data_IF_722620590160
#
_entry.id   IF_722620590160
#
_cell.length_a   1.000
_cell.length_b   1.000
_cell.length_c   1.000
_cell.angle_alpha   90.00
_cell.angle_beta   90.00
_cell.angle_gamma   90.00
#
_symmetry.space_group_name_H-M   'P 1'
#
loop_
_entity.id
_entity.type
_entity.pdbx_description
1 polymer ?
#
# COMPACT_ATOMS: atom_id res chain seq x y z
N UNK A 1 -38.89 -1.79 16.20
CA UNK A 1 -37.62 -2.43 16.57
C UNK A 1 -36.50 -2.28 16.14
N UNK A 2 -35.13 -1.45 17.08
CA UNK A 2 -33.67 -1.62 16.15
C UNK A 2 -33.14 -3.06 16.58
N UNK A 3 -32.56 -4.16 15.72
CA UNK A 3 -32.18 -4.75 15.89
C UNK A 3 -30.74 -4.46 16.51
N UNK A 4 -30.42 -4.82 18.03
CA UNK A 4 -29.04 -4.98 18.40
C UNK A 4 -27.86 -5.28 17.49
N UNK A 5 -26.41 -4.41 16.84
CA UNK A 5 -25.69 -4.62 15.98
C UNK A 5 -25.14 -5.98 17.04
N UNK A 6 -24.82 -7.12 16.70
CA UNK A 6 -24.08 -7.73 17.24
C UNK A 6 -22.42 -7.88 17.10
N UNK A 7 -21.65 -7.07 17.77
CA UNK A 7 -20.51 -7.29 18.19
C UNK A 7 -19.66 -8.12 18.04
N UNK A 8 -19.11 -8.93 16.82
CA UNK A 8 -18.05 -9.99 16.48
C UNK A 8 -16.32 -9.53 17.21
N UNK A 9 -15.93 -9.83 17.86
CA UNK A 9 -14.50 -9.86 18.40
C UNK A 9 -14.40 -10.38 17.91
N UNK A 10 -12.87 -10.57 16.71
CA UNK A 10 -12.16 -11.10 16.19
C UNK A 10 -10.47 -10.56 16.40
N UNK A 11 -9.86 -11.80 16.87
CA UNK A 11 -8.97 -11.76 17.00
C UNK A 11 -7.43 -12.12 15.80
N UNK A 12 -6.39 -11.47 15.96
CA UNK A 12 -5.86 -11.91 14.66
C UNK A 12 -4.12 -11.89 15.45
N UNK A 13 -3.71 -12.56 15.32
CA UNK A 13 -2.49 -13.34 15.65
C UNK A 13 -1.31 -13.15 14.82
N UNK A 14 -0.10 -12.26 15.03
CA UNK A 14 1.29 -12.42 14.36
C UNK A 14 1.97 -13.01 14.72
N UNK A 15 3.14 -14.01 13.95
CA UNK A 15 4.10 -13.86 14.42
C UNK A 15 4.88 -13.33 13.89
N UNK A 16 5.84 -12.44 14.40
CA UNK A 16 7.03 -11.50 13.69
C UNK A 16 8.40 -11.96 14.87
N UNK A 17 9.60 -11.69 13.45
CA UNK A 17 10.92 -12.02 13.76
C UNK A 17 10.45 -10.88 14.97
N UNK A 18 12.12 -10.52 15.46
CA UNK A 18 12.52 -9.55 16.66
C UNK A 18 12.59 -8.15 16.02
N UNK A 19 13.72 -8.55 14.51
CA UNK A 19 14.11 -7.31 13.98
C UNK A 19 12.23 -6.51 13.27
N UNK A 20 11.83 -7.80 12.89
CA UNK A 20 10.34 -7.48 12.00
C UNK A 20 9.74 -6.66 13.26
N UNK A 21 9.21 -7.17 14.58
CA UNK A 21 8.63 -6.33 15.72
C UNK A 21 9.30 -5.01 15.79
N UNK A 22 10.62 -4.72 15.99
CA UNK A 22 11.21 -3.46 16.02
C UNK A 22 11.18 -2.55 14.80
N UNK A 23 11.08 -2.67 13.63
CA UNK A 23 11.22 -1.98 12.69
C UNK A 23 9.16 -1.52 12.86
N UNK A 24 8.19 -2.14 12.88
CA UNK A 24 6.68 -2.28 13.07
C UNK A 24 6.78 -1.30 14.14
N UNK A 25 7.21 -1.79 15.31
CA UNK A 25 6.80 -0.83 16.34
C UNK A 25 7.70 0.78 16.24
N UNK A 26 8.71 1.38 15.51
CA UNK A 26 9.30 2.35 15.41
C UNK A 26 8.37 2.85 14.32
N UNK A 27 8.07 2.14 12.91
CA UNK A 27 6.98 3.30 12.52
C UNK A 27 5.44 3.33 12.83
N UNK A 28 5.01 2.51 13.96
CA UNK A 28 3.73 3.12 14.89
C UNK A 28 4.45 4.31 15.83
N UNK A 29 5.46 4.60 16.06
CA UNK A 29 5.99 5.67 16.67
C UNK A 29 6.13 6.70 16.02
N UNK A 30 6.86 6.57 14.94
CA UNK A 30 7.01 7.63 13.73
C UNK A 30 5.62 8.39 13.45
N UNK A 31 4.59 7.70 13.65
CA UNK A 31 3.14 8.20 12.90
C UNK A 31 2.64 8.01 14.17
N UNK A 32 2.62 8.45 15.53
CA UNK A 32 1.88 8.35 16.60
C UNK A 32 0.13 7.55 17.21
N UNK A 33 0.86 6.63 16.17
CA UNK A 33 -0.37 5.27 16.67
C UNK A 33 0.05 4.49 17.21
N UNK A 34 -0.69 3.38 17.68
CA UNK A 34 -0.71 2.23 18.01
C UNK A 34 -0.21 1.08 17.01
N UNK A 35 1.38 0.05 17.29
CA UNK A 35 1.41 -1.04 16.22
C UNK A 35 0.43 -1.89 15.57
N UNK A 36 -0.96 -1.92 16.65
CA UNK A 36 -2.19 -2.74 16.75
C UNK A 36 -2.96 -1.96 15.57
N UNK A 37 -2.93 -0.98 15.57
CA UNK A 37 -3.89 0.22 14.87
C UNK A 37 -2.44 0.62 13.37
N UNK A 38 -1.38 0.47 13.48
CA UNK A 38 -0.84 0.00 12.05
C UNK A 38 -0.99 -1.08 11.44
N UNK A 39 -0.91 -2.04 12.46
CA UNK A 39 -1.50 -3.62 11.53
C UNK A 39 -2.52 -3.25 10.73
N UNK A 40 -3.57 -3.11 11.71
CA UNK A 40 -5.07 -3.06 11.15
C UNK A 40 -5.01 -2.13 9.98
N UNK A 41 -4.76 -1.29 9.76
CA UNK A 41 -4.09 0.11 8.98
C UNK A 41 -3.69 -0.63 7.39
N UNK A 42 -2.58 -1.92 7.72
CA UNK A 42 -1.86 -2.45 6.78
C UNK A 42 -2.69 -3.47 6.32
N UNK A 43 -3.52 -4.56 7.09
CA UNK A 43 -4.16 -5.70 6.70
C UNK A 43 -5.72 -5.16 6.45
N UNK A 44 -6.06 -3.93 6.83
CA UNK A 44 -7.48 -3.17 5.74
C UNK A 44 -6.96 -2.72 4.71
N UNK A 45 -6.06 -2.82 4.28
CA UNK A 45 -5.49 -2.49 2.69
C UNK A 45 -6.03 -3.48 2.52
N UNK A 46 -6.73 -4.87 2.33
CA UNK A 46 -7.74 -5.66 1.36
C UNK A 46 -9.37 -5.19 1.38
N UNK A 47 -9.75 -4.35 2.47
CA UNK A 47 -10.94 -4.44 2.74
C UNK A 47 -11.87 -2.83 3.50
N UNK A 48 -11.29 -2.30 4.10
CA UNK A 48 -11.19 -1.26 5.26
C UNK A 48 -10.94 0.08 5.18
N UNK A 49 -11.25 1.44 3.79
CA UNK A 49 -10.53 2.71 4.40
C UNK A 49 -11.76 3.24 4.54
N UNK A 50 -11.29 4.71 5.26
CA UNK A 50 -11.62 5.80 5.55
C UNK A 50 -10.62 6.80 4.83
N UNK A 51 -10.20 6.49 3.41
CA UNK A 51 -9.41 7.50 2.60
C UNK A 51 -10.51 8.77 2.82
N UNK A 52 -9.77 9.95 3.02
CA UNK A 52 -10.68 11.07 3.13
C UNK A 52 -11.30 11.13 1.81
N UNK A 53 -12.78 11.17 1.49
CA UNK A 53 -12.98 11.64 0.20
C UNK A 53 -12.30 12.17 -0.91
N UNK A 54 -11.82 13.15 0.10
CA UNK A 54 -11.18 14.77 -0.87
C UNK A 54 -9.79 13.67 -1.85
N UNK A 55 -8.98 12.39 -1.31
CA UNK A 55 -8.18 11.99 -1.26
C UNK A 55 -8.38 10.41 -2.39
N UNK A 56 -10.04 9.98 -2.57
CA UNK A 56 -10.26 8.80 -2.82
C UNK A 56 -9.62 9.03 -4.25
N UNK A 57 -10.05 9.69 -5.23
CA UNK A 57 -10.20 9.76 -6.54
C UNK A 57 -8.94 10.02 -6.96
N UNK A 58 -7.76 10.10 -6.17
CA UNK A 58 -6.50 10.59 -6.13
C UNK A 58 -5.76 9.05 -5.78
N UNK A 59 -6.03 8.51 -4.92
CA UNK A 59 -5.65 7.38 -4.73
C UNK A 59 -5.61 5.69 -5.19
N UNK A 60 -6.78 5.84 -6.18
CA UNK A 60 -7.77 4.77 -6.97
C UNK A 60 -6.89 5.42 -8.49
N UNK A 61 -6.54 6.71 -8.71
CA UNK A 61 -5.51 6.97 -10.30
C UNK A 61 -3.99 6.34 -10.05
N UNK A 62 -3.65 6.77 -8.90
CA UNK A 62 -2.62 6.06 -8.46
C UNK A 62 -2.41 5.00 -8.58
N UNK A 63 -3.29 3.86 -7.62
CA UNK A 63 -3.36 2.77 -7.92
C UNK A 63 -3.26 1.56 -9.23
N UNK A 64 -4.27 2.27 -10.01
CA UNK A 64 -4.35 2.12 -11.25
C UNK A 64 -2.87 2.37 -12.45
N UNK A 65 -2.42 3.28 -12.33
CA UNK A 65 -1.37 3.47 -12.83
C UNK A 65 0.04 2.56 -11.80
N UNK A 66 0.16 1.84 -10.66
CA UNK A 66 0.63 1.16 -10.25
C UNK A 66 0.25 -0.36 -11.12
N UNK A 67 -1.00 -0.59 -11.27
CA UNK A 67 -1.53 -1.64 -11.91
C UNK A 67 -1.05 -1.95 -13.38
N UNK A 68 -1.16 -1.17 -13.97
CA UNK A 68 -0.98 -0.65 -15.20
C UNK A 68 0.51 -1.08 -15.99
N UNK A 69 1.61 -0.32 -14.93
CA UNK A 69 3.07 -0.62 -14.54
C UNK A 69 3.34 -2.26 -14.29
N UNK A 70 2.87 -2.59 -13.47
CA UNK A 70 3.20 -3.79 -13.21
C UNK A 70 2.90 -5.30 -14.41
N UNK A 71 1.61 -4.92 -15.01
CA UNK A 71 0.81 -5.68 -16.27
C UNK A 71 2.09 -5.51 -17.44
N UNK A 72 2.61 -4.27 -17.81
CA UNK A 72 3.69 -3.65 -18.53
C UNK A 72 4.83 -5.20 -18.36
N UNK A 73 5.46 -4.74 -17.03
CA UNK A 73 6.56 -5.26 -16.37
C UNK A 73 6.38 -6.85 -16.77
N UNK A 74 5.10 -7.42 -15.96
CA UNK A 74 5.03 -8.87 -16.11
C UNK A 74 4.81 -9.59 -18.17
N UNK A 75 4.02 -8.54 -19.08
CA UNK A 75 3.90 -8.86 -20.25
C UNK A 75 5.29 -8.83 -20.70
N UNK A 76 6.18 -7.61 -20.50
CA UNK A 76 8.05 -7.87 -21.58
C UNK A 76 8.58 -9.03 -20.99
N UNK A 77 8.31 -9.52 -19.47
CA UNK A 77 9.02 -10.56 -18.74
C UNK A 77 8.45 -11.92 -19.69
N UNK A 78 7.36 -11.82 -19.89
CA UNK A 78 6.17 -13.35 -20.90
C UNK A 78 6.92 -13.18 -22.25
N UNK A 79 6.92 -12.04 -22.89
CA UNK A 79 7.85 -11.85 -23.98
C UNK A 79 9.21 -12.23 -24.31
N UNK A 80 9.96 -12.17 -23.41
CA UNK A 80 11.40 -12.50 -23.62
C UNK A 80 11.45 -13.89 -23.30
N UNK A 81 10.60 -14.52 -22.18
CA UNK A 81 10.49 -16.08 -21.74
C UNK A 81 9.85 -16.94 -22.95
N UNK A 82 9.36 -16.03 -23.67
CA UNK A 82 8.41 -16.93 -25.00
C UNK A 82 9.68 -16.51 -26.50
N UNK A 83 11.23 -15.99 -26.12
CA UNK A 83 12.22 -15.65 -27.03
C UNK A 83 11.67 -14.58 -28.28
N UNK A 84 10.56 -13.55 -28.07
CA UNK A 84 10.59 -12.51 -28.35
C UNK A 84 11.54 -11.13 -28.09
N UNK A 85 11.45 -10.29 -29.09
CA UNK A 85 12.23 -8.77 -28.68
C UNK A 85 11.36 -8.10 -28.04
N UNK A 86 10.75 -7.94 -26.69
CA UNK A 86 10.22 -6.41 -26.57
C UNK A 86 11.06 -5.54 -26.79
N UNK A 87 9.91 -4.28 -26.89
CA UNK A 87 10.41 -2.76 -26.96
C UNK A 87 11.43 -2.85 -25.99
N UNK A 88 12.32 -1.92 -25.97
CA UNK A 88 13.63 -1.54 -25.36
C UNK A 88 12.82 -0.36 -23.90
N UNK A 89 12.61 -0.99 -23.24
CA UNK A 89 12.29 0.42 -21.69
C UNK A 89 13.21 0.21 -20.52
N UNK A 90 13.43 1.45 -20.13
CA UNK A 90 14.29 1.46 -19.02
C UNK A 90 13.78 1.09 -17.78
N UNK A 91 14.25 -0.14 -16.81
CA UNK A 91 13.50 -0.99 -15.70
C UNK A 91 13.50 -0.07 -15.02
N UNK A 92 14.41 0.88 -14.78
CA UNK A 92 15.36 1.69 -13.77
C UNK A 92 14.10 2.94 -13.52
N UNK A 93 13.69 3.50 -14.41
CA UNK A 93 12.77 4.38 -14.57
C UNK A 93 11.31 4.03 -14.06
N UNK A 94 11.06 2.87 -14.04
CA UNK A 94 9.85 2.44 -13.81
C UNK A 94 9.30 1.74 -12.03
N UNK A 95 10.93 0.85 -12.12
CA UNK A 95 11.03 0.99 -10.34
C UNK A 95 10.68 1.93 -9.57
N UNK A 96 11.79 3.09 -10.03
CA UNK A 96 11.57 4.39 -9.15
C UNK A 96 10.35 5.20 -9.06
N UNK A 97 9.30 4.71 -10.51
CA UNK A 97 8.11 5.20 -10.50
C UNK A 97 6.94 4.53 -9.67
N UNK A 98 7.34 3.18 -9.30
CA UNK A 98 6.38 2.48 -8.62
C UNK A 98 6.99 2.89 -7.24
N UNK A 99 7.97 3.31 -6.49
CA UNK A 99 8.54 3.66 -4.98
C UNK A 99 7.75 4.87 -4.63
N UNK A 100 7.85 6.10 -6.27
CA UNK A 100 7.34 7.20 -6.19
C UNK A 100 5.71 6.98 -6.07
N UNK A 101 4.93 6.38 -6.61
CA UNK A 101 3.53 6.13 -6.31
C UNK A 101 3.04 5.64 -5.34
N UNK A 102 3.90 4.75 -4.69
CA UNK A 102 3.38 3.87 -3.16
C UNK A 102 3.63 4.80 -2.37
N UNK A 103 5.01 5.68 -2.24
CA UNK A 103 4.94 6.84 -1.48
C UNK A 103 3.81 7.62 -1.29
N UNK A 104 3.33 8.00 -2.37
CA UNK A 104 2.01 9.36 -2.62
C UNK A 104 0.92 8.51 -2.27
N UNK A 105 0.69 7.18 -2.38
CA UNK A 105 -0.38 6.68 -2.05
C UNK A 105 -0.39 6.52 -0.38
N UNK A 106 0.79 6.42 0.32
CA UNK A 106 0.87 6.47 1.70
C UNK A 106 0.89 7.62 2.05
N UNK A 107 1.14 8.50 1.44
CA UNK A 107 0.70 9.69 2.22
C UNK A 107 -1.02 10.17 2.10
N UNK A 108 -1.54 9.94 0.82
CA UNK A 108 -2.73 10.29 0.64
C UNK A 108 -3.50 9.09 1.52
N UNK A 109 -3.35 8.19 2.25
CA UNK A 109 -3.61 6.97 3.40
C UNK A 109 -3.91 7.81 4.61
N UNK A 110 -2.29 8.02 4.98
CA UNK A 110 -2.25 8.74 6.53
C UNK A 110 -2.48 10.21 6.50
N UNK A 111 -2.93 11.44 5.59
CA UNK A 111 -3.48 12.48 5.93
C UNK A 111 -2.18 13.26 5.96
N UNK A 112 -0.75 12.73 5.94
CA UNK A 112 0.11 13.85 5.74
C UNK A 112 0.17 14.49 4.73
N UNK A 113 0.21 15.98 5.07
CA UNK A 113 0.77 17.00 4.17
C UNK A 113 2.31 16.79 4.70
N UNK A 114 2.81 16.50 3.07
CA UNK A 114 4.36 16.59 3.47
C UNK A 114 4.46 17.79 3.18
N UNK A 115 4.48 18.96 4.07
CA UNK A 115 5.03 20.21 4.26
C UNK A 115 6.95 20.00 4.84
N UNK A 116 7.72 19.85 3.63
CA UNK A 116 9.45 19.98 4.43
C UNK A 116 9.27 21.34 5.42
N UNK A 117 9.63 21.51 6.60
CA UNK A 117 10.57 22.52 7.05
C UNK A 117 11.64 22.29 6.52
#
# INVERSE_FOLDING_TARGET
>A
MTAKQKHHTVRFEMLLTKEKNEHWQALADSLNISKAELVRRKMAGCRIKTIPQVNWKCYWQLLKISDDINQIAKTHSIAIAQGLTPPQFDLILFEELIAEISRLRLCLLLGSSGEPE
#
